data_IF_450207412144
#
_entry.id   IF_450207412144
#
_cell.length_a   1.000
_cell.length_b   1.000
_cell.length_c   1.000
_cell.angle_alpha   90.00
_cell.angle_beta   90.00
_cell.angle_gamma   90.00
#
_symmetry.space_group_name_H-M   'P 1'
#
loop_
_entity.id
_entity.type
_entity.pdbx_description
1 polymer ?
#
# COMPACT_ATOMS: atom_id res chain seq x y z
N UNK A 1 10.81 -0.82 1.91
CA UNK A 1 10.00 -1.43 0.54
C UNK A 1 10.60 -0.10 -0.06
N UNK A 2 10.83 -0.49 -1.89
CA UNK A 2 10.70 0.45 -2.43
C UNK A 2 9.53 1.54 -3.18
N UNK A 3 9.65 2.57 -3.55
CA UNK A 3 8.04 3.51 -3.59
C UNK A 3 8.11 2.60 -4.80
N UNK A 4 8.45 2.26 -6.10
CA UNK A 4 8.42 1.99 -7.20
C UNK A 4 7.06 0.94 -7.49
N UNK A 5 7.21 -0.13 -6.43
CA UNK A 5 6.39 -1.34 -6.33
C UNK A 5 4.88 -1.22 -5.92
N UNK A 6 4.96 -0.10 -5.06
CA UNK A 6 3.46 0.66 -4.73
C UNK A 6 2.65 1.18 -5.46
N UNK A 7 3.69 1.74 -6.38
CA UNK A 7 3.24 2.60 -7.07
C UNK A 7 2.71 1.69 -9.08
N UNK A 8 3.40 0.28 -8.81
CA UNK A 8 3.39 -0.17 -10.10
C UNK A 8 1.76 -1.12 -9.32
N UNK A 9 1.68 -1.43 -8.53
CA UNK A 9 0.66 -2.33 -7.62
C UNK A 9 -0.86 -1.14 -8.07
N UNK A 10 -0.81 0.28 -7.83
CA UNK A 10 -1.63 0.89 -7.78
C UNK A 10 -2.02 1.20 -9.51
N UNK A 11 -0.73 1.70 -10.19
CA UNK A 11 -1.49 1.55 -11.50
C UNK A 11 -2.12 0.82 -12.36
N UNK A 12 -1.97 -0.65 -11.76
CA UNK A 12 -3.00 -1.79 -11.98
C UNK A 12 -3.85 -1.44 -12.01
N UNK A 13 -4.07 -1.35 -10.57
CA UNK A 13 -5.80 -1.23 -9.80
C UNK A 13 -6.47 0.03 -10.84
N UNK A 14 -5.80 1.18 -10.80
CA UNK A 14 -6.42 2.11 -11.38
C UNK A 14 -6.09 1.81 -13.25
N UNK A 15 -5.84 0.86 -13.88
CA UNK A 15 -5.97 0.56 -15.25
C UNK A 15 -7.25 0.20 -15.39
N UNK A 16 -7.55 -1.35 -14.59
CA UNK A 16 -8.82 -1.71 -14.00
C UNK A 16 -9.96 -0.95 -14.02
N UNK A 17 -9.62 0.22 -12.97
CA UNK A 17 -10.88 0.93 -12.73
C UNK A 17 -11.18 2.15 -13.88
N UNK A 18 -10.30 2.39 -14.98
CA UNK A 18 -10.20 3.47 -15.89
C UNK A 18 -10.66 2.31 -17.28
N UNK A 19 -10.58 1.38 -17.43
CA UNK A 19 -11.07 0.39 -18.58
C UNK A 19 -12.81 0.48 -17.98
N UNK A 20 -12.93 -0.24 -16.93
CA UNK A 20 -14.06 -0.34 -16.39
C UNK A 20 -15.05 1.01 -16.57
N UNK A 21 -14.74 2.25 -16.46
CA UNK A 21 -15.06 3.45 -16.35
C UNK A 21 -15.79 3.76 -18.08
N UNK A 22 -14.73 3.69 -18.57
CA UNK A 22 -14.81 4.29 -20.26
C UNK A 22 -15.83 2.78 -20.26
N UNK A 23 -15.71 2.05 -20.55
CA UNK A 23 -17.17 0.87 -20.70
C UNK A 23 -18.15 1.45 -19.80
N UNK A 24 -18.67 1.80 -18.86
CA UNK A 24 -19.99 1.71 -18.45
C UNK A 24 -20.14 3.56 -18.92
N UNK A 25 -19.43 4.19 -18.72
CA UNK A 25 -19.85 5.97 -19.36
C UNK A 25 -18.99 6.07 -19.95
N UNK A 26 -19.10 5.92 -21.72
CA UNK A 26 -18.14 6.27 -22.52
C UNK A 26 -18.24 7.73 -22.99
N UNK A 27 -19.69 8.43 -22.83
CA UNK A 27 -20.05 9.66 -23.30
C UNK A 27 -19.76 10.67 -22.15
N UNK A 28 -19.35 10.16 -21.05
CA UNK A 28 -18.75 11.55 -20.16
C UNK A 28 -17.46 11.87 -20.36
N UNK A 29 -17.07 13.32 -19.11
CA UNK A 29 -15.34 13.32 -19.28
C UNK A 29 -14.68 12.64 -18.22
N UNK A 30 -14.54 11.67 -19.00
CA UNK A 30 -13.64 10.89 -18.04
C UNK A 30 -12.53 11.52 -17.34
N UNK A 31 -11.65 12.33 -18.61
CA UNK A 31 -10.49 12.50 -17.89
C UNK A 31 -10.13 13.89 -16.75
N UNK A 32 -11.44 14.55 -16.88
CA UNK A 32 -11.57 15.15 -15.06
C UNK A 32 -12.01 14.00 -14.09
N UNK A 33 -12.71 13.04 -13.90
CA UNK A 33 -12.72 12.15 -12.97
C UNK A 33 -11.72 11.53 -12.44
N UNK A 34 -10.70 11.04 -13.46
CA UNK A 34 -9.42 10.13 -13.70
C UNK A 34 -8.88 10.68 -12.16
N UNK A 35 -8.51 12.79 -13.38
CA UNK A 35 -7.57 13.69 -12.71
C UNK A 35 -7.83 13.50 -11.37
N UNK A 36 -9.25 13.93 -10.96
CA UNK A 36 -9.42 13.74 -9.61
C UNK A 36 -9.23 13.02 -8.53
N UNK A 37 -9.54 11.31 -8.85
CA UNK A 37 -9.22 10.18 -8.13
C UNK A 37 -7.40 10.37 -7.85
N UNK A 38 -6.55 10.88 -9.09
CA UNK A 38 -5.21 10.68 -9.09
C UNK A 38 -4.51 11.79 -8.08
N UNK A 39 -5.06 12.71 -8.27
CA UNK A 39 -4.78 14.10 -6.82
C UNK A 39 -5.15 13.56 -5.50
N UNK A 40 -6.30 12.81 -5.23
CA UNK A 40 -6.95 12.49 -4.12
C UNK A 40 -5.61 11.40 -3.66
N UNK A 41 -5.32 10.44 -4.83
CA UNK A 41 -4.78 9.04 -4.18
C UNK A 41 -3.80 9.41 -4.58
N UNK A 42 -3.03 10.43 -4.91
CA UNK A 42 -1.51 10.78 -4.46
C UNK A 42 -0.92 11.73 -3.58
N UNK A 43 -2.17 12.96 -2.83
CA UNK A 43 -2.33 13.21 -1.42
C UNK A 43 -2.42 12.51 -0.73
N UNK A 44 -3.16 11.30 -0.33
CA UNK A 44 -3.21 10.18 0.46
C UNK A 44 -1.99 9.64 0.71
N UNK A 45 -0.66 9.33 -0.30
CA UNK A 45 0.41 8.86 -0.75
C UNK A 45 1.55 9.63 0.59
N UNK A 46 1.13 11.12 -0.02
CA UNK A 46 2.32 12.09 0.63
C UNK A 46 1.90 12.45 1.99
N UNK A 47 0.29 11.91 2.67
CA UNK A 47 0.41 13.28 3.95
C UNK A 47 0.54 12.30 4.89
N UNK A 48 1.63 12.45 5.81
CA UNK A 48 1.68 11.22 7.10
C UNK A 48 0.50 11.30 7.90
N UNK A 49 0.02 12.48 7.98
CA UNK A 49 -1.09 12.71 9.33
C UNK A 49 -2.47 11.47 8.57
N UNK A 50 -2.95 11.12 9.47
CA UNK A 50 -4.01 10.04 10.04
C UNK A 50 -5.13 11.49 9.86
N UNK A 51 -5.02 12.06 10.37
CA UNK A 51 -6.60 12.98 10.94
C UNK A 51 -6.59 13.82 9.26
N UNK A 52 -5.65 14.69 8.19
CA UNK A 52 -5.81 14.87 7.22
C UNK A 52 -6.52 13.60 5.95
N UNK A 53 -5.58 12.52 6.08
CA UNK A 53 -5.89 11.24 5.46
C UNK A 53 -7.78 10.77 5.89
N UNK A 54 -8.53 10.96 6.62
CA UNK A 54 -8.97 10.66 7.19
C UNK A 54 -10.10 11.67 6.41
N UNK A 55 -9.79 12.67 6.90
CA UNK A 55 -10.49 14.01 5.77
C UNK A 55 -11.05 13.64 4.49
N UNK A 56 -9.67 13.20 3.78
CA UNK A 56 -9.44 12.98 2.30
C UNK A 56 -10.23 11.76 2.19
N UNK A 57 -10.40 10.69 3.11
CA UNK A 57 -11.36 9.45 2.63
C UNK A 57 -12.68 9.45 2.69
N UNK A 58 -13.43 10.77 3.83
CA UNK A 58 -14.58 11.59 3.79
C UNK A 58 -14.97 12.36 2.28
N UNK A 59 -14.14 12.94 2.03
CA UNK A 59 -13.64 14.15 1.04
C UNK A 59 -14.11 13.08 -0.33
N UNK A 60 -13.51 11.85 -0.61
CA UNK A 60 -14.07 11.16 -1.95
C UNK A 60 -15.17 10.35 -1.23
N UNK A 61 -15.55 9.75 0.03
CA UNK A 61 -16.53 8.89 -0.06
C UNK A 61 -18.03 9.78 -0.51
N UNK A 62 -18.03 11.21 0.06
CA UNK A 62 -18.95 12.63 -0.44
C UNK A 62 -18.98 12.23 -1.52
N UNK A 63 -17.50 12.92 -2.52
CA UNK A 63 -17.68 12.57 -3.78
C UNK A 63 -18.33 11.19 -4.64
N UNK A 64 -18.35 10.10 -4.34
CA UNK A 64 -18.89 9.05 -4.48
C UNK A 64 -20.42 8.43 -4.09
N UNK A 65 -21.19 9.35 -2.89
CA UNK A 65 -22.09 9.42 -3.03
C UNK A 65 -22.57 10.79 -3.51
N UNK A 66 -22.44 11.88 -4.16
CA UNK A 66 -22.70 12.70 -5.38
C UNK A 66 -22.62 12.49 -6.80
N UNK A 67 -21.40 11.68 -7.28
CA UNK A 67 -21.47 11.09 -8.74
C UNK A 67 -20.99 9.74 -8.59
N UNK A 68 -22.20 9.13 -9.46
CA UNK A 68 -21.64 7.71 -9.32
C UNK A 68 -20.50 7.02 -9.84
N UNK A 69 -19.69 8.39 -10.79
CA UNK A 69 -18.93 7.71 -11.33
C UNK A 69 -17.60 7.62 -10.36
N UNK A 70 -17.50 8.24 -9.41
CA UNK A 70 -16.40 7.81 -8.46
C UNK A 70 -16.53 6.87 -7.80
N UNK A 71 -17.68 6.00 -7.68
CA UNK A 71 -18.11 4.65 -7.19
C UNK A 71 -17.02 3.57 -7.87
N UNK A 72 -16.90 4.07 -9.36
CA UNK A 72 -15.74 2.99 -10.13
C UNK A 72 -14.53 3.03 -9.85
N UNK A 73 -14.06 4.14 -8.91
CA UNK A 73 -12.69 4.37 -8.26
C UNK A 73 -12.42 4.11 -6.73
N UNK A 74 -13.61 3.88 -5.91
CA UNK A 74 -13.40 3.45 -4.70
C UNK A 74 -12.29 1.86 -4.55
N UNK A 75 -11.80 0.77 -5.71
CA UNK A 75 -10.74 -0.03 -5.81
C UNK A 75 -9.54 0.82 -5.39
N UNK A 76 -9.13 1.62 -5.93
CA UNK A 76 -8.09 2.65 -5.58
C UNK A 76 -8.04 3.21 -3.92
N UNK A 77 -8.95 4.00 -3.43
CA UNK A 77 -9.13 4.05 -2.60
C UNK A 77 -9.01 3.27 -1.33
N UNK A 78 -9.90 2.16 -1.83
CA UNK A 78 -9.47 0.72 -0.25
C UNK A 78 -7.85 0.47 -0.29
N UNK A 79 -7.50 0.25 -1.15
CA UNK A 79 -6.31 -0.11 -1.68
C UNK A 79 -5.07 0.55 -0.53
N UNK A 80 -4.78 2.05 -0.13
CA UNK A 80 -4.75 2.67 1.05
C UNK A 80 -5.17 2.78 2.08
N UNK A 81 -6.86 2.94 2.21
CA UNK A 81 -7.41 2.64 3.42
C UNK A 81 -7.23 1.57 4.04
N UNK A 82 -6.59 0.30 3.40
CA UNK A 82 -6.62 -0.92 4.35
C UNK A 82 -5.04 -0.73 4.97
N UNK A 83 -4.32 -0.01 4.02
CA UNK A 83 -3.03 -0.01 4.81
C UNK A 83 -3.08 1.01 6.04
N UNK A 84 -3.81 2.03 5.79
CA UNK A 84 -3.61 3.35 6.30
C UNK A 84 -4.76 2.88 7.85
N UNK A 85 -5.68 2.10 7.51
CA UNK A 85 -6.55 2.08 8.50
C UNK A 85 -7.10 0.35 9.20
N UNK A 86 -6.35 -0.39 8.14
CA UNK A 86 -7.32 -1.69 8.39
C UNK A 86 -8.33 -1.94 8.45
N UNK A 87 -9.35 -2.55 9.69
CA UNK A 87 -10.90 -2.70 9.44
C UNK A 87 -12.21 -1.73 8.78
N UNK A 88 -11.26 -0.48 8.85
CA UNK A 88 -12.08 0.65 8.85
C UNK A 88 -12.71 0.28 7.21
N UNK A 89 -12.11 -0.48 6.28
CA UNK A 89 -12.22 -0.90 5.15
C UNK A 89 -13.47 -1.45 4.88
N UNK A 90 -14.44 -1.96 5.85
CA UNK A 90 -15.51 -2.29 5.94
C UNK A 90 -16.64 -0.85 5.67
N UNK A 91 -16.10 -0.18 5.86
CA UNK A 91 -16.98 1.54 5.71
C UNK A 91 -17.20 1.86 4.12
N UNK A 92 -16.31 1.18 3.20
CA UNK A 92 -16.81 1.44 2.12
C UNK A 92 -17.40 0.45 1.27
N UNK A 93 -18.03 -0.44 2.37
CA UNK A 93 -19.18 -1.63 1.83
C UNK A 93 -19.98 -0.65 1.24
N UNK A 94 -20.48 -0.16 2.34
CA UNK A 94 -22.24 0.35 1.87
C UNK A 94 -21.90 1.12 0.33
N UNK A 95 -20.67 1.69 0.40
CA UNK A 95 -20.53 2.88 -0.82
C UNK A 95 -20.35 2.18 -2.15
N UNK A 96 -20.04 0.61 -2.00
CA UNK A 96 -20.00 -0.31 -3.31
C UNK A 96 -21.52 -0.49 -3.74
N UNK A 97 -22.27 -0.41 -2.51
CA UNK A 97 -23.92 -1.20 -3.03
C UNK A 97 -24.37 0.21 -3.58
N UNK A 98 -24.39 1.57 -3.50
CA UNK A 98 -25.17 2.72 -3.97
C UNK A 98 -25.23 2.74 -5.49
N UNK A 99 -24.47 2.02 -6.15
CA UNK A 99 -24.19 1.81 -7.88
C UNK A 99 -23.75 0.55 -7.74
N UNK A 100 -24.34 -0.67 -7.88
CA UNK A 100 -23.84 -2.04 -7.76
C UNK A 100 -23.33 -2.17 -9.25
N UNK A 101 -22.06 -2.14 -9.54
CA UNK A 101 -20.99 -3.03 -10.19
C UNK A 101 -20.27 -4.31 -9.62
N UNK A 102 -20.38 -5.87 -10.45
CA UNK A 102 -20.10 -6.95 -9.75
C UNK A 102 -18.71 -6.79 -9.92
N UNK A 103 -18.33 -6.46 -10.93
CA UNK A 103 -16.76 -5.95 -11.26
C UNK A 103 -15.81 -5.43 -10.23
N UNK A 104 -16.44 -3.77 -9.95
CA UNK A 104 -16.24 -3.12 -9.35
C UNK A 104 -15.84 -3.44 -7.47
N UNK A 105 -16.61 -4.76 -7.06
CA UNK A 105 -16.85 -5.48 -5.81
C UNK A 105 -15.76 -6.12 -6.24
N UNK A 106 -15.56 -6.60 -7.13
CA UNK A 106 -14.18 -7.49 -7.17
C UNK A 106 -13.03 -7.38 -7.32
N UNK A 107 -12.96 -5.73 -7.67
CA UNK A 107 -11.91 -5.19 -8.14
C UNK A 107 -11.27 -4.72 -6.42
N UNK A 108 -12.60 -4.54 -6.03
CA UNK A 108 -11.93 -4.09 -4.16
C UNK A 108 -11.46 -4.97 -3.84
N UNK A 109 -12.25 -5.93 -3.99
CA UNK A 109 -11.63 -7.41 -3.22
C UNK A 109 -10.21 -7.46 -3.25
N UNK A 110 -9.88 -7.43 -4.58
CA UNK A 110 -8.61 -7.48 -5.42
C UNK A 110 -7.52 -6.84 -4.71
N UNK A 111 -8.40 -5.34 -4.28
CA UNK A 111 -7.00 -4.05 -4.38
C UNK A 111 -6.69 -4.66 -2.69
N UNK A 112 -8.07 -5.21 -1.81
CA UNK A 112 -7.41 -5.18 -0.23
C UNK A 112 -6.72 -6.58 -0.37
N UNK A 113 -6.73 -7.17 -1.10
CA UNK A 113 -5.66 -8.69 -1.23
C UNK A 113 -4.41 -8.41 -1.57
N UNK A 114 -4.38 -7.12 -2.60
CA UNK A 114 -2.76 -7.06 -2.40
C UNK A 114 -2.40 -6.15 -1.88
N UNK A 115 -3.05 -4.99 -1.15
CA UNK A 115 -2.66 -4.49 0.34
C UNK A 115 -2.11 -5.26 1.10
N UNK A 116 -2.80 -6.24 1.89
CA UNK A 116 -2.86 -7.49 2.66
C UNK A 116 -1.14 -8.01 2.20
N UNK A 117 -1.00 -8.55 0.83
CA UNK A 117 0.21 -8.86 0.20
C UNK A 117 1.40 -8.03 0.67
N UNK A 118 1.26 -6.87 0.18
CA UNK A 118 2.15 -6.06 0.06
C UNK A 118 2.66 -5.47 1.60
N UNK A 119 1.87 -5.60 2.51
CA UNK A 119 2.30 -5.21 3.99
C UNK A 119 2.96 -6.61 4.71
N UNK A 120 2.34 -8.35 4.39
CA UNK A 120 3.33 -9.10 4.63
C UNK A 120 4.66 -9.22 4.26
N UNK A 121 4.91 -8.69 2.57
CA UNK A 121 5.80 -8.80 1.99
C UNK A 121 7.11 -7.73 2.87
N UNK A 122 6.57 -6.45 3.48
CA UNK A 122 7.36 -5.24 3.85
C UNK A 122 7.76 -5.90 5.16
N UNK A 123 6.87 -6.57 5.59
CA UNK A 123 7.45 -7.27 7.55
C UNK A 123 8.56 -8.29 7.06
N UNK A 124 8.36 -8.83 6.13
CA UNK A 124 9.15 -10.09 5.85
C UNK A 124 10.63 -9.64 5.29
N UNK A 125 10.49 -8.85 4.68
CA UNK A 125 11.71 -7.87 4.17
C UNK A 125 12.22 -6.91 5.52
N UNK A 126 11.86 -6.76 6.01
CA UNK A 126 12.43 -6.13 7.23
C UNK A 126 13.25 -6.92 8.40
N UNK A 127 12.65 -7.98 8.58
CA UNK A 127 12.76 -9.03 9.13
C UNK A 127 14.17 -9.56 8.51
N UNK A 128 14.58 -9.74 7.84
CA UNK A 128 15.39 -10.64 6.58
C UNK A 128 16.59 -9.11 6.77
N UNK A 129 16.09 -8.06 6.73
CA UNK A 129 17.19 -7.06 7.33
C UNK A 129 18.03 -6.66 8.28
N UNK A 130 17.17 -7.14 9.06
CA UNK A 130 17.62 -7.37 11.02
C UNK A 130 18.26 -8.48 11.19
N UNK A 131 17.74 -10.11 10.27
CA UNK A 131 18.30 -11.26 11.12
C UNK A 131 19.50 -11.12 10.25
N UNK A 132 19.86 -10.08 8.66
CA UNK A 132 21.12 -10.36 8.17
C UNK A 132 22.06 -9.34 8.89
N UNK A 133 21.80 -7.99 9.83
CA UNK A 133 22.82 -7.27 10.00
C UNK A 133 23.02 -7.89 11.41
N UNK A 134 22.32 -8.57 12.17
CA UNK A 134 22.49 -9.21 13.50
C UNK A 134 23.60 -10.26 13.21
N UNK A 135 23.57 -11.35 11.87
CA UNK A 135 24.67 -12.41 11.36
C UNK A 135 26.05 -11.80 11.31
N UNK A 136 25.56 -10.61 10.55
CA UNK A 136 26.93 -9.73 10.47
C UNK A 136 28.01 -9.23 11.54
N UNK A 137 27.08 -8.87 12.49
CA UNK A 137 27.49 -8.46 13.83
C UNK A 137 27.84 -9.25 14.63
N UNK A 138 27.35 -10.59 14.91
CA UNK A 138 27.76 -11.76 15.52
C UNK A 138 28.84 -12.30 14.82
N UNK A 139 29.71 -12.29 13.33
CA UNK A 139 30.46 -12.68 13.07
C UNK A 139 31.79 -11.72 13.12
N UNK A 140 31.44 -10.79 13.32
CA UNK A 140 32.47 -9.41 13.59
C UNK A 140 32.82 -9.95 14.80
N UNK A 141 31.80 -9.87 15.91
CA UNK A 141 32.22 -10.74 17.35
C UNK A 141 32.77 -11.76 17.24
N UNK A 142 32.68 -12.82 16.80
CA UNK A 142 33.86 -13.87 16.76
C UNK A 142 35.04 -13.50 16.30
N UNK A 143 35.01 -13.03 15.44
CA UNK A 143 36.37 -12.87 14.63
C UNK A 143 37.45 -11.62 15.52
N UNK A 144 36.69 -11.08 16.62
CA UNK A 144 37.19 -9.97 17.67
C UNK A 144 37.93 -11.06 18.83
N UNK A 145 36.71 -12.52 18.83
CA UNK A 145 37.02 -12.85 19.91
C UNK A 145 38.56 -13.86 19.44
N UNK A 146 38.51 -14.46 18.37
CA UNK A 146 39.45 -15.55 17.48
C UNK A 146 40.97 -14.63 17.67
N UNK A 147 40.64 -13.45 17.55
CA UNK A 147 42.33 -13.26 17.32
C UNK A 147 42.29 -12.23 18.54
N UNK A 148 41.94 -12.49 19.52
CA UNK A 148 42.15 -12.13 21.02
C UNK A 148 42.46 -13.85 21.20
N UNK A 149 42.02 -14.71 21.28
CA UNK A 149 42.65 -15.91 22.14
C UNK A 149 43.69 -16.33 20.93
N UNK A 150 44.09 -15.35 20.09
CA UNK A 150 45.55 -16.16 19.00
C UNK A 150 46.44 -15.07 19.88
N UNK A 151 46.52 -14.09 20.31
CA UNK A 151 47.57 -13.23 20.75
C UNK A 151 47.43 -13.44 22.28
N UNK A 152 46.60 -14.12 23.10
CA UNK A 152 46.83 -14.63 24.47
C UNK A 152 47.29 -16.28 24.25
N UNK A 153 47.76 -17.17 23.60
CA UNK A 153 48.41 -18.07 23.38
C UNK A 153 49.73 -17.38 22.78
N UNK A 154 50.15 -16.48 21.85
CA UNK A 154 51.45 -16.24 21.46
C UNK A 154 52.03 -15.57 22.91
N UNK A 155 50.79 -15.23 23.90
CA UNK A 155 51.90 -14.55 25.16
C UNK A 155 52.38 -15.88 26.27
N UNK A 156 51.69 -17.20 25.88
CA UNK A 156 51.80 -18.30 27.12
C UNK A 156 53.10 -18.68 26.24
N UNK A 157 53.51 -18.71 25.18
CA UNK A 157 54.75 -19.52 24.07
C UNK A 157 55.96 -18.09 24.28
N UNK A 158 55.91 -17.35 25.00
CA UNK A 158 56.96 -16.64 25.40
C UNK A 158 57.63 -16.24 26.61
#
# INVERSE_FOLDING_TARGET
MGPMRRFLEKLFIVSFCLYNTYKAYPEENLPLYFLIVIIISSLLEIVDSKKIKGFLYILFGALALYYELFVLYIPVVVYDLHDDFNIFTVFTVPLIFTNYYPINLLLSIISVYISIITKKHKEILEENIKARDKIREDSLLLEKYNEQLKKDRKKIFI
#
